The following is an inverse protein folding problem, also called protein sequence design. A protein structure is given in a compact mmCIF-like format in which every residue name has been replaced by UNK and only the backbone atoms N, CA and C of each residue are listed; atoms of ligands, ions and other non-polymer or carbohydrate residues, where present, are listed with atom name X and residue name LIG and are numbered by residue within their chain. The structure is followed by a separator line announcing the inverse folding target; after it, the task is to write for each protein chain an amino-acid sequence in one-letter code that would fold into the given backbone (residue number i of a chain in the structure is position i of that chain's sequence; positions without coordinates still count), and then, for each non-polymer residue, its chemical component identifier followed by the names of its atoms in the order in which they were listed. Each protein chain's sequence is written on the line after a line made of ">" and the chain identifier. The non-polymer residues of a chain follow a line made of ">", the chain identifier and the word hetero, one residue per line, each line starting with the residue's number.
data_IF_173735356529
#
_entry.id   IF_173735356529
#
_cell.length_a   1.000
_cell.length_b   1.000
_cell.length_c   1.000
_cell.angle_alpha   90.00
_cell.angle_beta   90.00
_cell.angle_gamma   90.00
#
_symmetry.space_group_name_H-M   'P 1'
#
loop_
_entity.id
_entity.type
_entity.pdbx_description
1 polymer ?
#
# COMPACT_ATOMS: atom_id res chain seq x y z
N UNK A 1 -23.59 9.28 -5.04
CA UNK A 1 -22.04 8.53 -5.42
C UNK A 1 -20.90 9.07 -6.53
N UNK A 2 -19.91 9.49 -5.10
CA UNK A 2 -18.35 10.13 -5.48
C UNK A 2 -17.87 8.87 -6.89
N UNK A 3 -17.38 9.67 -7.93
CA UNK A 3 -16.62 8.50 -8.70
C UNK A 3 -15.40 9.09 -8.50
N UNK A 4 -14.47 8.00 -7.68
CA UNK A 4 -12.87 7.76 -7.28
C UNK A 4 -12.08 7.58 -8.20
N UNK A 5 -11.59 8.56 -8.77
CA UNK A 5 -10.82 8.27 -9.53
C UNK A 5 -8.95 7.88 -8.92
N UNK A 6 -8.48 6.52 -9.43
CA UNK A 6 -7.21 6.33 -9.08
C UNK A 6 -6.16 6.75 -9.66
N UNK A 7 -5.62 7.75 -9.59
CA UNK A 7 -4.53 8.84 -9.96
C UNK A 7 -3.50 9.44 -9.24
N UNK A 8 -3.25 8.99 -7.96
CA UNK A 8 -2.16 8.91 -7.00
C UNK A 8 -2.53 10.24 -6.08
N UNK A 9 -3.75 10.94 -6.17
CA UNK A 9 -3.99 11.97 -5.33
C UNK A 9 -5.28 11.96 -4.71
N UNK A 10 -5.53 12.57 -2.82
CA UNK A 10 -6.27 11.87 -2.84
C UNK A 10 -7.32 13.70 -2.73
N UNK A 11 -7.69 14.10 -3.50
CA UNK A 11 -8.49 15.57 -3.80
C UNK A 11 -9.98 15.17 -3.54
N UNK A 12 -10.68 13.68 -3.55
CA UNK A 12 -11.59 13.79 -3.27
C UNK A 12 -12.25 13.99 -1.70
N UNK A 13 -13.38 15.02 -1.50
CA UNK A 13 -13.92 14.88 -0.23
C UNK A 13 -14.05 13.93 0.95
N UNK A 14 -13.98 12.35 0.27
CA UNK A 14 -14.20 11.40 1.23
C UNK A 14 -13.25 11.07 1.87
N UNK A 15 -11.90 11.65 1.07
CA UNK A 15 -10.53 11.61 1.57
C UNK A 15 -10.03 12.43 3.07
N UNK A 16 -10.80 13.67 3.02
CA UNK A 16 -10.51 14.59 4.18
C UNK A 16 -11.05 14.44 4.74
N UNK A 17 -12.44 13.28 4.90
CA UNK A 17 -13.26 13.60 6.11
C UNK A 17 -12.87 12.12 6.68
N UNK A 18 -11.82 10.97 6.16
CA UNK A 18 -12.01 9.83 6.76
C UNK A 18 -10.79 9.98 7.91
N UNK A 19 -10.74 8.99 9.30
CA UNK A 19 -9.72 9.40 10.12
C UNK A 19 -9.02 8.40 9.47
N UNK A 20 -7.40 8.83 9.34
CA UNK A 20 -6.37 8.41 8.92
C UNK A 20 -5.91 7.48 10.09
N UNK A 21 -5.05 6.44 10.07
CA UNK A 21 -4.54 5.32 11.00
C UNK A 21 -2.90 5.95 10.42
N UNK A 22 -2.26 6.49 11.41
CA UNK A 22 -0.73 6.81 11.45
C UNK A 22 -0.03 6.72 12.79
N UNK A 23 -0.31 5.35 13.31
CA UNK A 23 0.24 4.53 14.43
C UNK A 23 0.94 3.54 14.30
N UNK A 24 2.31 3.92 13.32
CA UNK A 24 3.46 3.17 12.90
C UNK A 24 4.44 3.00 13.50
N UNK A 25 5.30 2.37 13.43
CA UNK A 25 6.90 2.10 14.24
C UNK A 25 7.35 1.17 12.82
N UNK A 26 9.09 1.51 13.44
CA UNK A 26 9.71 1.25 12.57
C UNK A 26 10.17 -0.14 13.11
N UNK A 27 10.30 -1.40 12.03
CA UNK A 27 9.96 -2.81 12.44
C UNK A 27 11.90 -3.60 12.36
N UNK A 28 12.35 -2.50 11.61
CA UNK A 28 13.48 -2.82 11.42
C UNK A 28 14.50 -1.23 10.85
N UNK A 29 15.90 -1.01 11.35
CA UNK A 29 16.61 -1.83 12.47
C UNK A 29 16.24 -1.66 13.53
N UNK A 30 15.77 -0.60 13.94
CA UNK A 30 15.39 -0.07 15.84
C UNK A 30 14.09 -0.11 15.56
N UNK A 31 13.47 -1.66 16.01
CA UNK A 31 12.13 -2.01 16.36
C UNK A 31 11.71 -1.21 17.52
N UNK A 32 10.02 -0.88 16.98
CA UNK A 32 9.51 0.18 17.99
C UNK A 32 10.01 2.01 17.90
N UNK A 33 10.86 2.05 17.51
CA UNK A 33 11.85 3.64 17.08
C UNK A 33 10.13 3.95 16.75
N UNK A 34 9.95 5.75 16.76
CA UNK A 34 9.40 6.34 16.17
C UNK A 34 9.94 6.73 14.42
N UNK A 35 8.57 6.75 13.63
CA UNK A 35 9.32 6.98 12.04
C UNK A 35 9.51 8.03 11.86
N UNK A 36 10.74 8.36 11.20
CA UNK A 36 11.22 9.77 10.78
C UNK A 36 10.45 10.42 10.26
N UNK A 37 9.49 10.24 9.35
CA UNK A 37 8.73 10.71 8.35
C UNK A 37 6.96 10.08 8.57
N UNK A 38 6.13 10.89 8.89
CA UNK A 38 4.88 10.69 9.11
C UNK A 38 4.23 10.00 7.88
N UNK A 39 3.34 8.43 8.12
CA UNK A 39 2.44 7.99 7.06
C UNK A 39 1.21 8.25 7.84
N UNK A 40 0.05 8.21 6.88
CA UNK A 40 -0.99 8.26 6.90
C UNK A 40 -2.00 7.49 6.35
N UNK A 41 -2.71 6.72 6.68
CA UNK A 41 -3.49 5.53 6.06
C UNK A 41 -5.21 5.59 6.19
N UNK A 42 -5.58 6.13 5.27
CA UNK A 42 -7.18 6.26 4.72
C UNK A 42 -7.37 5.10 4.19
N UNK A 43 -8.88 4.51 4.80
CA UNK A 43 -9.41 3.12 3.92
C UNK A 43 -10.99 3.31 4.21
N UNK A 44 -11.80 3.29 3.37
CA UNK A 44 -12.93 2.73 2.95
C UNK A 44 -13.85 1.58 2.20
N UNK A 45 -14.91 1.32 2.04
CA UNK A 45 -15.29 0.58 0.87
C UNK A 45 -16.98 0.64 0.26
N UNK A 46 -17.05 0.51 -0.73
CA UNK A 46 -18.15 0.93 -1.65
C UNK A 46 -18.55 -0.65 -2.07
N UNK A 47 -19.63 -0.49 -2.66
CA UNK A 47 -20.18 -1.70 -3.76
C UNK A 47 -19.02 -2.25 -4.58
N UNK A 48 -18.13 -1.03 -4.96
CA UNK A 48 -17.90 -1.36 -6.19
C UNK A 48 -16.41 -2.03 -6.03
N UNK A 49 -15.80 -1.82 -4.28
CA UNK A 49 -14.33 -2.47 -3.97
C UNK A 49 -13.67 -1.74 -2.64
N UNK A 50 -13.09 -1.89 -2.14
CA UNK A 50 -11.95 -1.56 -1.20
C UNK A 50 -10.75 -0.60 -1.52
N UNK A 51 -11.00 0.81 -0.84
CA UNK A 51 -10.09 2.01 -1.52
C UNK A 51 -9.38 2.56 -0.17
N UNK A 52 -7.83 2.43 -0.82
CA UNK A 52 -6.73 2.26 0.38
C UNK A 52 -6.05 3.88 -0.36
N UNK A 53 -5.89 5.16 0.69
CA UNK A 53 -5.34 6.28 0.52
C UNK A 53 -4.22 5.79 1.60
N UNK A 54 -3.09 6.31 0.75
CA UNK A 54 -1.68 6.32 1.64
C UNK A 54 -0.80 7.40 1.50
N UNK A 55 -1.34 8.16 2.10
CA UNK A 55 -0.26 10.50 2.43
C UNK A 55 1.57 9.52 3.12
N UNK A 56 2.35 9.57 2.38
CA UNK A 56 3.49 9.51 3.31
C UNK A 56 4.41 10.82 2.78
N UNK A 57 4.84 11.08 3.98
CA UNK A 57 6.07 12.39 3.63
C UNK A 57 7.41 11.59 3.78
N UNK A 58 7.89 12.10 2.85
CA UNK A 58 9.17 12.56 3.20
C UNK A 58 10.14 13.54 2.04
N UNK A 59 11.45 13.88 2.38
CA UNK A 59 11.78 15.05 1.48
C UNK A 59 11.98 14.62 0.04
N UNK A 60 11.55 15.99 -0.86
CA UNK A 60 11.86 15.41 -2.11
C UNK A 60 12.94 15.13 -2.96
N UNK A 61 13.93 15.31 -2.24
CA UNK A 61 15.78 14.90 -2.58
C UNK A 61 15.75 13.62 -2.15
N UNK A 62 15.27 12.82 -1.52
CA UNK A 62 15.26 11.59 -0.74
C UNK A 62 14.89 10.51 -1.83
N UNK A 63 13.25 11.00 -2.65
CA UNK A 63 12.24 10.25 -3.46
C UNK A 63 13.12 8.76 -4.12
N UNK A 64 13.04 8.11 -3.97
CA UNK A 64 13.64 7.10 -4.39
C UNK A 64 12.96 6.06 -5.74
N UNK A 65 12.50 6.74 -6.33
CA UNK A 65 11.53 6.41 -7.37
C UNK A 65 12.33 5.84 -8.86
N UNK A 66 11.84 4.42 -9.83
CA UNK A 66 12.62 3.79 -10.73
C UNK A 66 11.00 3.06 -11.20
N UNK A 67 11.17 2.83 -12.89
CA UNK A 67 10.66 2.56 -13.72
C UNK A 67 10.91 0.98 -14.00
N UNK A 68 10.07 -0.16 -13.57
CA UNK A 68 9.79 -1.38 -14.36
C UNK A 68 7.75 -1.92 -14.42
N UNK A 69 8.53 -3.28 -15.04
CA UNK A 69 7.42 -3.67 -15.45
C UNK A 69 6.78 -4.15 -14.12
N UNK A 70 5.78 -4.61 -14.17
CA UNK A 70 4.88 -5.55 -13.20
C UNK A 70 5.64 -6.58 -12.36
N UNK A 71 5.58 -7.11 -10.99
CA UNK A 71 6.25 -7.92 -10.38
C UNK A 71 7.94 -7.67 -9.84
N UNK A 72 8.36 -7.25 -10.41
CA UNK A 72 9.81 -6.56 -10.23
C UNK A 72 10.16 -6.46 -8.81
N UNK A 73 10.12 -7.76 -8.17
CA UNK A 73 10.25 -7.68 -6.39
C UNK A 73 11.94 -6.85 -6.42
N UNK A 74 13.06 -7.05 -7.04
CA UNK A 74 14.54 -6.92 -6.76
C UNK A 74 15.16 -5.60 -6.81
N UNK A 75 14.27 -4.67 -7.48
CA UNK A 75 14.48 -3.47 -7.64
C UNK A 75 14.47 -2.35 -5.98
N UNK A 76 15.31 -1.69 -5.84
CA UNK A 76 15.23 -1.25 -4.84
C UNK A 76 14.37 0.48 -5.28
N UNK A 77 13.37 0.58 -4.20
CA UNK A 77 12.58 1.76 -4.94
C UNK A 77 11.69 2.08 -3.35
N UNK A 78 11.20 3.42 -3.35
CA UNK A 78 10.03 3.55 -2.34
C UNK A 78 8.87 3.06 -2.84
N UNK A 79 8.04 2.40 -1.44
CA UNK A 79 7.22 1.23 -2.29
C UNK A 79 6.34 1.37 -0.51
N UNK A 80 4.52 0.79 -0.73
CA UNK A 80 3.89 0.40 0.15
C UNK A 80 3.42 -0.70 -0.19
N UNK A 81 3.08 -1.82 0.79
CA UNK A 81 2.82 -2.84 0.87
C UNK A 81 1.20 -3.19 2.05
N UNK A 82 0.20 -3.83 1.57
CA UNK A 82 -0.54 -3.92 1.73
C UNK A 82 -1.14 -5.28 2.11
N UNK A 83 -1.45 -6.14 2.97
CA UNK A 83 -1.55 -7.74 3.17
C UNK A 83 -3.06 -7.86 3.70
N UNK A 84 -3.93 -8.25 3.08
CA UNK A 84 -5.36 -8.54 3.57
C UNK A 84 -5.94 -9.94 3.65
N UNK A 85 -5.97 -10.31 4.69
CA UNK A 85 -6.83 -11.72 4.91
C UNK A 85 -8.20 -11.49 5.24
N UNK A 86 -9.15 -11.55 4.05
CA UNK A 86 -10.51 -11.14 3.75
C UNK A 86 -11.28 -12.50 4.43
N UNK A 87 -10.38 -13.84 4.90
CA UNK A 87 -11.11 -14.58 5.43
C UNK A 87 -11.50 -14.13 7.25
N UNK A 88 -9.79 -13.71 7.46
CA UNK A 88 -10.32 -13.16 9.13
C UNK A 88 -9.69 -14.37 10.34
N UNK A 89 -9.64 -15.32 9.45
CA UNK A 89 -8.65 -17.19 10.07
C UNK A 89 -7.31 -17.12 10.38
N UNK A 90 -6.63 -15.69 9.59
CA UNK A 90 -5.13 -16.02 9.88
C UNK A 90 -4.68 -17.16 9.48
N UNK A 91 -5.19 -17.79 8.15
CA UNK A 91 -4.66 -19.03 7.31
C UNK A 91 -4.24 -18.74 5.92
N UNK A 92 -4.53 -17.45 5.40
CA UNK A 92 -3.90 -16.95 3.56
C UNK A 92 -4.48 -16.09 3.50
N UNK A 93 -3.83 -15.05 3.27
CA UNK A 93 -3.72 -13.39 2.50
C UNK A 93 -3.65 -12.99 1.21
N UNK A 94 -4.00 -12.43 0.97
CA UNK A 94 -3.09 -11.52 -0.89
C UNK A 94 -2.75 -9.90 0.24
N UNK A 95 -1.46 -9.98 -0.49
CA UNK A 95 -0.54 -8.95 -0.58
C UNK A 95 -0.88 -8.01 -1.83
N UNK A 96 -0.89 -6.88 -1.78
CA UNK A 96 -0.45 -5.94 -2.55
C UNK A 96 0.50 -4.24 -2.64
N UNK A 97 1.10 -4.49 -3.88
CA UNK A 97 2.53 -3.59 -3.31
C UNK A 97 2.35 -2.78 -4.87
N UNK A 98 2.64 -0.95 -4.19
CA UNK A 98 2.92 -0.32 -5.04
C UNK A 98 3.97 0.53 -5.13
N UNK A 99 5.03 0.34 -5.98
CA UNK A 99 5.96 1.43 -6.10
C UNK A 99 6.28 2.81 -6.31
N UNK A 100 6.97 3.24 -5.90
CA UNK A 100 7.06 5.04 -6.55
C UNK A 100 7.31 4.87 -7.96
N UNK A 101 6.48 5.47 -8.63
CA UNK A 101 6.51 5.09 -10.16
C UNK A 101 5.81 3.88 -11.11
N UNK A 102 4.74 3.87 -9.83
CA UNK A 102 3.37 3.65 -10.66
C UNK A 102 3.37 1.83 -11.04
N UNK A 103 4.80 0.96 -10.42
CA UNK A 103 4.87 -0.78 -11.03
C UNK A 103 4.31 -1.05 -9.77
N UNK A 104 3.48 -2.14 -10.00
CA UNK A 104 2.43 -3.23 -9.03
C UNK A 104 3.07 -4.45 -8.89
N UNK A 105 2.76 -4.94 -7.56
CA UNK A 105 3.07 -6.17 -7.44
C UNK A 105 2.03 -6.99 -6.44
N UNK A 106 1.27 -8.26 -6.89
CA UNK A 106 0.62 -8.82 -5.66
C UNK A 106 1.21 -10.21 -5.71
N UNK A 107 0.37 -10.92 -5.02
CA UNK A 107 0.40 -11.88 -4.61
C UNK A 107 -0.50 -12.69 -3.69
N UNK A 108 0.03 -14.07 -2.73
CA UNK A 108 -0.55 -14.93 -1.86
C UNK A 108 0.70 -14.81 -0.32
N UNK A 109 -0.19 -14.73 0.77
CA UNK A 109 0.77 -15.21 1.93
C UNK A 109 -0.15 -15.98 2.43
N UNK A 110 0.93 -17.20 2.85
CA UNK A 110 0.27 -18.52 3.35
C UNK A 110 1.08 -18.12 4.98
N UNK A 111 1.01 -19.11 5.91
CA UNK A 111 1.43 -19.04 7.11
C UNK A 111 3.12 -18.84 7.47
N UNK A 112 3.19 -18.68 8.65
CA UNK A 112 5.07 -18.32 8.94
C UNK A 112 5.71 -17.12 7.46
N UNK A 113 4.70 -16.75 7.54
CA UNK A 113 5.55 -15.11 5.96
C UNK A 113 5.56 -15.89 4.81
N UNK A 114 5.45 -17.12 4.53
CA UNK A 114 5.48 -17.93 3.14
C UNK A 114 4.78 -16.86 1.86
N UNK A 115 5.41 -16.07 1.27
CA UNK A 115 5.12 -15.29 0.16
C UNK A 115 4.68 -15.79 -1.39
N UNK A 116 4.21 -15.55 -1.88
CA UNK A 116 3.87 -15.95 -3.38
C UNK A 116 3.89 -14.96 -4.19
N UNK A 117 4.40 -14.97 -5.85
CA UNK A 117 3.34 -14.02 -6.75
C UNK A 117 2.75 -14.34 -7.61
N UNK A 118 2.55 -15.72 -7.68
CA UNK A 118 1.24 -16.79 -8.53
C UNK A 118 0.39 -15.89 -8.63
N UNK A 119 -0.25 -15.34 -7.59
CA UNK A 119 -1.90 -14.49 -8.51
C UNK A 119 -1.72 -13.26 -8.44
N UNK A 120 -2.33 -12.86 -9.22
CA UNK A 120 -2.36 -11.57 -10.46
C UNK A 120 -4.22 -11.59 -10.18
N UNK A 121 -4.07 -10.25 -9.30
CA UNK A 121 -5.59 -9.79 -9.18
C UNK A 121 -5.87 -8.62 -9.99
N UNK A 122 -7.09 -8.48 -10.36
CA UNK A 122 -7.74 -7.01 -11.07
C UNK A 122 -7.74 -6.62 -10.06
N UNK A 123 -6.60 -5.31 -9.48
CA UNK A 123 -6.84 -4.14 -9.16
C UNK A 123 -6.04 -3.37 -9.81
N UNK A 124 -5.83 -1.64 -9.32
CA UNK A 124 -5.44 -0.49 -9.77
C UNK A 124 -4.86 0.08 -8.73
N UNK A 125 -3.44 0.93 -9.07
CA UNK A 125 -3.10 1.62 -8.10
C UNK A 125 -2.65 3.00 -9.14
N UNK A 126 -2.00 3.86 -8.11
CA UNK A 126 -1.21 4.98 -8.74
C UNK A 126 -0.63 5.93 -7.85
N UNK A 127 0.66 6.44 -8.00
CA UNK A 127 1.82 7.18 -6.84
C UNK A 127 1.67 8.72 -7.25
#
# INVERSE_FOLDING_TARGET
>A
NQKIKIDGHLNEPVWQTLPAYDEFVVIQPDTLADVQHATQVRMFYTSEGLYVGVDMAQPAGTLYKRLSGRDQRQINRDNINITLDTSGEGRYGYWFGINLGDSVMDGTVLPERQFTSDWDGAWRGAT
#
